data_IF_982570805838
#
_entry.id   IF_982570805838
#
_cell.length_a   1.000
_cell.length_b   1.000
_cell.length_c   1.000
_cell.angle_alpha   90.00
_cell.angle_beta   90.00
_cell.angle_gamma   90.00
#
_symmetry.space_group_name_H-M   'P 1'
#
loop_
_entity.id
_entity.type
_entity.pdbx_description
1 polymer ?
#
# COMPACT_ATOMS: atom_id res chain seq x y z
N UNK A 1 18.61 -40.33 47.67
CA UNK A 1 17.21 -40.68 46.73
C UNK A 1 17.26 -40.26 45.86
N UNK A 2 17.67 -39.75 44.58
CA UNK A 2 17.30 -39.27 43.53
C UNK A 2 15.72 -39.08 43.38
N UNK A 3 15.27 -37.98 43.06
CA UNK A 3 14.27 -37.71 41.43
C UNK A 3 14.18 -36.38 41.64
N UNK A 4 14.27 -35.59 40.90
CA UNK A 4 14.38 -35.14 39.39
C UNK A 4 13.29 -35.05 39.14
N UNK A 5 13.05 -33.60 38.54
CA UNK A 5 12.49 -32.53 37.77
C UNK A 5 11.05 -32.76 37.18
N UNK A 6 10.39 -31.89 37.29
CA UNK A 6 9.42 -31.85 36.35
C UNK A 6 9.05 -30.02 36.46
N UNK A 7 9.66 -28.68 36.51
CA UNK A 7 9.29 -27.52 36.13
C UNK A 7 8.34 -27.49 34.60
N UNK A 8 6.92 -27.94 34.57
CA UNK A 8 6.16 -27.15 33.18
C UNK A 8 6.10 -26.20 33.56
N UNK A 9 6.93 -25.40 33.04
CA UNK A 9 6.78 -23.53 32.43
C UNK A 9 5.75 -24.05 31.47
N UNK A 10 4.00 -23.83 31.72
CA UNK A 10 3.71 -24.08 30.44
C UNK A 10 3.50 -22.11 30.36
N UNK A 11 4.48 -21.77 29.43
CA UNK A 11 4.38 -20.08 29.01
C UNK A 11 3.37 -20.49 28.07
N UNK A 12 2.15 -19.81 28.01
CA UNK A 12 1.13 -20.10 27.16
C UNK A 12 1.75 -18.56 26.62
N UNK A 13 2.58 -18.76 25.23
CA UNK A 13 2.84 -17.89 24.47
C UNK A 13 1.62 -17.86 23.66
N UNK A 14 1.36 -16.62 24.04
CA UNK A 14 0.29 -15.55 23.35
C UNK A 14 1.08 -15.37 22.11
N UNK A 15 0.27 -16.14 20.75
CA UNK A 15 0.74 -16.07 19.83
C UNK A 15 0.70 -14.65 19.33
N UNK A 16 1.69 -13.77 18.62
CA UNK A 16 1.66 -12.29 18.08
C UNK A 16 -0.07 -11.68 17.75
N UNK A 17 -0.79 -11.66 18.43
CA UNK A 17 -2.44 -11.75 17.73
C UNK A 17 -2.34 -9.63 17.91
N UNK A 18 -1.34 -9.02 17.50
CA UNK A 18 -1.31 -8.03 17.64
C UNK A 18 -0.23 -6.89 16.76
N UNK A 19 0.51 -7.48 15.76
CA UNK A 19 1.17 -7.02 14.92
C UNK A 19 1.07 -6.22 14.19
N UNK A 20 1.12 -4.99 14.57
CA UNK A 20 0.64 -4.09 13.26
C UNK A 20 1.54 -3.89 11.89
N UNK A 21 0.96 -3.75 11.03
CA UNK A 21 1.31 -3.72 10.03
C UNK A 21 1.94 -2.24 9.48
N UNK A 22 2.92 -2.71 8.80
CA UNK A 22 3.88 -1.26 8.60
C UNK A 22 3.49 -0.72 6.86
N UNK A 23 3.02 0.53 6.91
CA UNK A 23 2.54 0.99 5.24
C UNK A 23 3.95 2.17 5.31
N UNK A 24 3.54 2.65 3.50
CA UNK A 24 4.69 3.56 3.28
C UNK A 24 4.24 4.54 4.07
N UNK A 25 4.63 5.95 4.32
CA UNK A 25 4.19 7.15 4.78
C UNK A 25 4.73 8.87 3.92
N UNK A 26 3.87 9.05 3.28
CA UNK A 26 4.12 10.32 2.52
C UNK A 26 2.73 11.05 1.87
N UNK A 27 3.10 12.62 1.47
CA UNK A 27 2.33 13.33 0.97
C UNK A 27 3.01 14.15 0.18
N UNK A 28 2.57 14.09 -1.24
CA UNK A 28 3.49 14.95 -2.12
C UNK A 28 3.20 15.32 -3.26
N UNK A 29 3.39 16.20 -3.62
CA UNK A 29 2.40 16.64 -4.85
C UNK A 29 3.04 15.36 -6.12
N UNK A 30 2.00 14.92 -7.17
CA UNK A 30 2.18 14.40 -8.32
C UNK A 30 2.38 15.29 -9.41
N UNK A 31 3.38 14.40 -10.37
CA UNK A 31 4.06 14.92 -11.53
C UNK A 31 5.47 15.41 -11.41
N UNK A 32 5.84 15.29 -10.29
CA UNK A 32 7.45 16.23 -10.00
C UNK A 32 8.36 15.42 -9.84
N UNK A 33 7.51 13.95 -9.97
CA UNK A 33 9.11 12.94 -9.63
C UNK A 33 9.62 12.94 -8.25
N UNK A 34 8.81 12.86 -7.36
CA UNK A 34 8.47 12.79 -6.05
C UNK A 34 8.73 11.59 -5.23
N UNK A 35 9.68 11.16 -4.45
CA UNK A 35 9.72 10.06 -4.00
C UNK A 35 8.67 9.20 -3.46
N UNK A 36 7.36 9.90 -3.09
CA UNK A 36 5.77 9.42 -3.31
C UNK A 36 5.25 8.56 -4.35
N UNK A 37 5.36 9.39 -5.33
CA UNK A 37 5.14 8.79 -6.54
C UNK A 37 6.16 7.52 -7.46
N UNK A 38 7.20 7.95 -7.19
CA UNK A 38 8.20 7.09 -8.41
C UNK A 38 9.69 6.20 -7.65
N UNK A 39 9.77 6.54 -5.90
CA UNK A 39 10.77 5.86 -5.48
C UNK A 39 10.37 5.49 -3.81
N UNK A 40 9.23 4.65 -4.38
CA UNK A 40 8.69 5.00 -2.69
C UNK A 40 9.38 4.31 -2.13
N UNK A 41 10.41 2.88 -1.79
CA UNK A 41 11.24 2.97 -0.73
C UNK A 41 12.37 3.51 -0.24
N UNK A 42 12.02 4.53 -0.72
CA UNK A 42 13.16 6.03 0.01
C UNK A 42 11.97 6.62 0.87
N UNK A 43 10.60 6.39 0.83
CA UNK A 43 10.02 7.40 1.64
C UNK A 43 9.80 6.45 3.24
N UNK A 44 9.55 7.19 4.19
CA UNK A 44 9.21 6.86 5.45
C UNK A 44 8.31 5.73 6.01
N UNK A 45 8.66 4.57 6.57
CA UNK A 45 7.67 3.51 6.94
C UNK A 45 7.34 4.03 8.48
N UNK A 46 5.98 3.35 8.35
CA UNK A 46 5.36 3.54 9.78
C UNK A 46 4.27 2.32 10.14
N UNK A 47 4.92 1.97 11.10
CA UNK A 47 4.03 0.68 12.08
C UNK A 47 2.58 1.43 12.40
N UNK A 48 1.68 0.54 12.05
CA UNK A 48 0.49 1.06 12.38
C UNK A 48 -0.32 0.69 13.89
N UNK A 49 -1.32 0.97 13.89
CA UNK A 49 -2.39 0.46 14.68
C UNK A 49 -2.75 -0.59 14.66
N UNK A 50 -3.51 -1.62 15.52
CA UNK A 50 -4.08 -2.65 15.15
C UNK A 50 -5.28 -2.35 14.71
N UNK A 51 -5.94 -3.25 13.62
CA UNK A 51 -6.92 -2.78 12.61
C UNK A 51 -7.14 -1.68 11.73
N UNK A 52 -5.76 -1.60 11.43
CA UNK A 52 -5.73 -0.12 10.17
C UNK A 52 -5.09 -0.91 8.80
N UNK A 53 -5.36 -0.45 7.50
CA UNK A 53 -4.83 -0.88 6.69
C UNK A 53 -3.85 0.43 6.23
N UNK A 54 -2.69 -0.02 5.08
CA UNK A 54 -2.13 0.67 4.15
C UNK A 54 -3.09 1.12 3.58
N UNK A 55 -2.79 2.23 2.81
CA UNK A 55 -3.74 3.43 1.56
C UNK A 55 -2.65 3.56 0.74
N UNK A 56 -3.24 3.91 -0.25
CA UNK A 56 -2.35 5.21 -1.12
C UNK A 56 -3.64 5.57 -2.26
N UNK A 57 -3.86 6.97 -1.97
CA UNK A 57 -4.45 7.47 -3.34
C UNK A 57 -3.92 8.86 -3.60
N UNK A 58 -4.28 9.29 -4.82
CA UNK A 58 -4.25 10.88 -5.63
C UNK A 58 -5.50 11.87 -5.20
N UNK A 59 -5.28 12.45 -4.80
CA UNK A 59 -6.06 13.73 -4.29
C UNK A 59 -6.05 15.00 -5.19
N UNK A 60 -7.04 15.49 -5.63
CA UNK A 60 -6.61 16.73 -6.80
C UNK A 60 -7.63 18.15 -5.99
N UNK A 61 -7.15 18.99 -5.50
CA UNK A 61 -7.74 20.12 -4.81
C UNK A 61 -7.28 21.02 -5.96
N UNK A 62 -8.71 21.90 -6.37
CA UNK A 62 -8.26 23.15 -7.14
C UNK A 62 -7.81 22.96 -8.20
N UNK A 63 -7.13 21.95 -9.03
CA UNK A 63 -6.10 21.92 -10.14
C UNK A 63 -4.77 20.79 -9.61
N UNK A 64 -4.48 21.24 -8.40
CA UNK A 64 -3.38 20.59 -7.66
C UNK A 64 -3.22 19.16 -6.77
N UNK A 65 -2.66 18.25 -7.70
CA UNK A 65 -3.07 16.74 -7.04
C UNK A 65 -2.07 16.46 -6.59
N UNK A 66 -1.90 15.68 -5.10
CA UNK A 66 -1.12 15.33 -4.15
C UNK A 66 -0.93 13.90 -4.01
N UNK A 67 0.09 12.72 -4.03
CA UNK A 67 0.08 11.11 -3.72
C UNK A 67 0.12 11.58 -2.14
N UNK A 68 -0.69 10.52 -1.49
CA UNK A 68 -1.05 10.39 -0.18
C UNK A 68 -0.73 8.90 0.05
N UNK A 69 0.02 8.28 1.25
CA UNK A 69 0.14 7.06 1.63
C UNK A 69 0.47 7.00 3.03
N UNK A 70 0.05 6.22 3.69
CA UNK A 70 -0.24 6.37 5.30
C UNK A 70 -1.09 5.00 5.42
N UNK A 71 -0.88 4.75 7.13
CA UNK A 71 -1.86 4.07 7.97
C UNK A 71 -3.13 4.60 8.09
N UNK A 72 -4.43 3.92 7.79
CA UNK A 72 -5.62 4.61 7.97
C UNK A 72 -6.77 3.53 8.42
N UNK A 73 -8.17 3.91 9.27
CA UNK A 73 -9.38 2.86 8.74
C UNK A 73 -10.59 3.59 7.80
N UNK A 74 -9.55 4.35 7.05
CA UNK A 74 -10.41 4.97 6.41
C UNK A 74 -10.46 3.95 4.75
N UNK A 75 -11.91 3.89 3.85
CA UNK A 75 -11.98 2.81 2.57
C UNK A 75 -11.84 3.99 1.98
N UNK A 76 -11.55 3.74 0.27
CA UNK A 76 -11.39 4.01 -0.79
C UNK A 76 -13.18 4.82 -1.04
N UNK A 77 -13.91 4.30 -0.23
CA UNK A 77 -15.79 4.10 -1.02
C UNK A 77 -15.30 5.78 -0.07
N UNK A 78 -15.27 5.76 1.44
CA UNK A 78 -15.61 6.53 1.90
C UNK A 78 -14.52 8.19 1.29
N UNK A 79 -13.54 8.02 1.47
CA UNK A 79 -12.80 9.16 0.46
C UNK A 79 -13.84 9.64 -0.71
N UNK A 80 -14.51 8.58 -1.72
CA UNK A 80 -14.89 8.83 -2.99
C UNK A 80 -16.13 9.60 -2.46
N UNK A 81 -17.08 9.07 -1.77
CA UNK A 81 -17.98 9.88 -1.14
C UNK A 81 -17.61 11.78 -0.34
N UNK A 82 -16.46 11.90 -0.46
CA UNK A 82 -16.14 13.35 0.51
C UNK A 82 -15.55 13.53 -1.26
N UNK A 83 -16.03 13.25 -2.38
CA UNK A 83 -15.40 14.19 -3.46
C UNK A 83 -16.68 15.25 -3.83
N UNK A 84 -16.11 16.14 -4.58
CA UNK A 84 -16.89 17.72 -5.16
C UNK A 84 -16.10 17.57 -6.27
N UNK A 85 -16.96 18.71 -7.15
CA UNK A 85 -16.51 18.84 -7.85
C UNK A 85 -14.54 19.82 -8.08
N UNK A 86 -14.61 20.02 -7.02
CA UNK A 86 -13.46 21.05 -6.84
C UNK A 86 -12.62 19.95 -6.12
N UNK A 87 -12.58 19.07 -5.23
CA UNK A 87 -12.06 18.07 -4.81
C UNK A 87 -12.06 16.82 -4.91
N UNK A 88 -11.75 16.29 -5.65
CA UNK A 88 -11.64 14.88 -6.35
C UNK A 88 -10.75 13.82 -5.96
N UNK A 89 -11.09 12.68 -5.55
CA UNK A 89 -10.60 11.40 -5.56
C UNK A 89 -9.99 11.11 -7.18
N UNK A 90 -8.64 10.84 -7.46
CA UNK A 90 -8.49 10.00 -8.63
C UNK A 90 -8.09 8.60 -8.53
N UNK A 91 -7.68 8.11 -8.14
CA UNK A 91 -6.96 6.79 -7.34
C UNK A 91 -7.09 6.74 -6.44
N UNK A 92 -7.59 4.96 -5.55
CA UNK A 92 -7.38 4.54 -4.39
C UNK A 92 -7.49 3.53 -4.42
N UNK A 93 -6.21 3.48 -3.27
CA UNK A 93 -5.97 1.25 -3.16
C UNK A 93 -5.60 1.53 -1.90
N UNK A 94 -6.46 0.65 -0.66
CA UNK A 94 -6.24 -0.12 0.47
C UNK A 94 -6.01 -1.39 0.02
N UNK A 95 -4.56 -1.87 1.22
CA UNK A 95 -4.43 -3.25 1.45
C UNK A 95 -3.96 -3.62 2.42
N UNK A 96 -3.92 -5.01 3.11
CA UNK A 96 -3.04 -5.47 4.55
C UNK A 96 -2.42 -6.17 4.54
N UNK A 97 -1.66 -5.85 4.41
CA UNK A 97 -0.27 -6.69 3.80
C UNK A 97 0.99 -6.01 4.14
N UNK A 98 2.25 -5.77 4.91
CA UNK A 98 3.26 -4.60 4.89
C UNK A 98 3.59 -4.24 3.54
N UNK A 99 3.89 -2.61 3.71
CA UNK A 99 4.00 -1.99 2.35
C UNK A 99 3.48 -2.20 1.10
N UNK A 100 2.27 -2.45 0.95
CA UNK A 100 1.35 -3.25 0.02
C UNK A 100 1.27 -1.71 -0.40
N UNK A 101 0.98 -0.97 0.13
CA UNK A 101 0.77 0.64 -0.70
C UNK A 101 2.23 1.30 -1.27
N UNK A 102 3.26 -0.02 -1.90
CA UNK A 102 4.10 0.65 -2.52
C UNK A 102 3.64 0.74 -3.88
N UNK A 103 2.55 0.13 -4.39
CA UNK A 103 2.51 -0.58 -6.04
C UNK A 103 2.67 0.72 -7.26
N UNK A 104 3.57 1.02 -7.85
CA UNK A 104 3.46 1.64 -9.11
C UNK A 104 1.91 1.06 -10.22
N UNK A 105 2.26 2.17 -10.66
CA UNK A 105 0.44 2.24 -11.26
C UNK A 105 0.78 1.69 -12.70
N UNK A 106 -0.47 0.72 -13.01
CA UNK A 106 -0.49 -0.66 -14.39
C UNK A 106 0.52 0.00 -15.40
N UNK A 107 1.16 0.44 -15.55
CA UNK A 107 1.87 0.96 -16.98
C UNK A 107 2.81 -0.06 -17.43
N UNK A 108 2.83 -0.69 -16.84
CA UNK A 108 4.09 -1.72 -16.56
C UNK A 108 2.85 -3.43 -17.64
N UNK A 109 1.86 -3.34 -17.07
CA UNK A 109 1.31 -4.79 -17.87
C UNK A 109 0.54 -4.36 -19.39
N UNK A 110 0.29 -3.11 -19.91
CA UNK A 110 0.20 -2.38 -20.91
C UNK A 110 1.11 -2.67 -21.92
N UNK A 111 2.17 -2.04 -21.88
CA UNK A 111 3.50 -2.20 -22.49
C UNK A 111 4.21 -3.91 -22.66
N UNK A 112 3.98 -4.64 -21.50
CA UNK A 112 3.99 -6.44 -22.03
C UNK A 112 2.80 -6.77 -22.72
N UNK A 113 1.93 -6.66 -22.56
CA UNK A 113 0.75 -7.02 -23.46
C UNK A 113 0.74 -6.40 -24.66
N UNK A 114 1.13 -5.32 -25.37
CA UNK A 114 1.35 -4.69 -26.62
C UNK A 114 2.37 -5.37 -27.45
N UNK A 115 3.75 -5.64 -26.28
CA UNK A 115 4.90 -6.35 -27.07
C UNK A 115 4.76 -8.01 -27.16
N UNK A 116 4.02 -9.07 -26.38
CA UNK A 116 3.45 -10.05 -26.79
C UNK A 116 2.75 -10.05 -28.09
N UNK A 117 1.64 -9.21 -27.92
CA UNK A 117 0.95 -9.19 -29.19
C UNK A 117 1.85 -8.70 -30.67
N UNK A 118 2.80 -7.92 -30.96
CA UNK A 118 3.44 -7.97 -31.96
C UNK A 118 4.60 -8.97 -31.61
N UNK A 119 5.17 -9.29 -31.03
CA UNK A 119 5.92 -10.91 -31.06
C UNK A 119 5.04 -12.06 -31.74
N UNK A 120 3.87 -12.02 -31.17
CA UNK A 120 2.93 -13.29 -31.67
C UNK A 120 2.51 -13.12 -33.39
N UNK A 121 2.27 -11.99 -33.83
CA UNK A 121 1.89 -11.76 -35.25
C UNK A 121 3.34 -11.67 -36.46
N UNK A 122 4.51 -11.45 -35.33
CA UNK A 122 5.75 -11.68 -36.13
C UNK A 122 6.56 -13.37 -36.05
N UNK A 123 5.60 -13.96 -35.28
CA UNK A 123 6.42 -15.65 -35.35
C UNK A 123 5.20 -16.71 -36.04
N UNK A 124 4.31 -16.01 -35.92
CA UNK A 124 2.66 -16.97 -36.50
C UNK A 124 2.41 -16.52 -38.13
N UNK A 125 2.92 -15.10 -38.62
CA UNK A 125 2.88 -14.52 -39.91
C UNK A 125 3.94 -15.00 -41.03
#
# INVERSE_FOLDING_TARGET
MSWNLSLLLSSLIVGPENSGLTCYECSQPKGVGLPCELSVESVPQTACAAGTSCIKYVWTNAGTSIVYRHCTSLTCDVLQQNSTAFNRLETCQTCNVDLCNKAVNETHLFVIIVMLSVLFHVLLG
#
